data_IF_017022120254
#
_entry.id   IF_017022120254
#
_cell.length_a   1.000
_cell.length_b   1.000
_cell.length_c   1.000
_cell.angle_alpha   90.00
_cell.angle_beta   90.00
_cell.angle_gamma   90.00
#
_symmetry.space_group_name_H-M   'P 1'
#
loop_
_entity.id
_entity.type
_entity.pdbx_description
1 polymer ?
#
# COMPACT_ATOMS: atom_id res chain seq x y z
N UNK A 1 -13.21 26.71 -8.80
CA UNK A 1 -11.89 25.97 -9.33
C UNK A 1 -12.76 24.75 -8.71
N UNK A 2 -13.24 23.69 -9.59
CA UNK A 2 -13.55 22.40 -9.21
C UNK A 2 -12.95 21.75 -8.17
N UNK A 3 -13.05 21.12 -6.45
CA UNK A 3 -12.06 20.31 -6.01
C UNK A 3 -11.48 19.70 -6.20
N UNK A 4 -11.34 18.87 -7.43
CA UNK A 4 -11.04 17.67 -8.09
C UNK A 4 -10.01 18.05 -8.92
N UNK A 5 -10.09 18.87 -9.32
CA UNK A 5 -8.79 19.73 -10.40
C UNK A 5 -7.48 20.02 -9.50
N UNK A 6 -7.85 20.56 -7.80
CA UNK A 6 -6.71 20.73 -7.26
C UNK A 6 -6.20 19.15 -6.58
N UNK A 7 -7.31 18.53 -6.34
CA UNK A 7 -6.55 17.43 -5.74
C UNK A 7 -5.25 16.44 -7.17
N UNK A 8 -5.86 16.41 -8.42
CA UNK A 8 -5.23 16.04 -9.64
C UNK A 8 -3.72 16.21 -9.67
N UNK A 9 -3.87 17.79 -9.47
CA UNK A 9 -2.63 18.43 -9.89
C UNK A 9 -1.81 18.31 -8.23
N UNK A 10 -2.13 18.81 -7.11
CA UNK A 10 -1.33 18.15 -6.24
C UNK A 10 -0.73 16.93 -6.30
N UNK A 11 -1.46 15.74 -7.05
CA UNK A 11 -1.67 14.24 -6.71
C UNK A 11 0.05 14.40 -7.89
N UNK A 12 -0.03 15.24 -8.80
CA UNK A 12 0.68 15.21 -10.19
C UNK A 12 2.23 15.57 -9.53
N UNK A 13 2.53 16.45 -9.10
CA UNK A 13 3.23 17.86 -8.54
C UNK A 13 4.23 16.91 -7.56
N UNK A 14 3.41 16.02 -7.00
CA UNK A 14 4.22 15.02 -5.85
C UNK A 14 4.16 13.78 -5.67
N UNK A 15 4.32 13.38 -6.85
CA UNK A 15 4.50 11.87 -7.69
C UNK A 15 5.91 11.12 -6.91
N UNK A 16 6.91 11.96 -6.50
CA UNK A 16 7.92 11.36 -6.20
C UNK A 16 7.65 11.05 -4.87
N UNK A 17 6.85 11.92 -3.59
CA UNK A 17 6.15 11.53 -2.45
C UNK A 17 5.47 10.36 -2.17
N UNK A 18 4.94 10.06 -3.44
CA UNK A 18 3.58 8.93 -3.25
C UNK A 18 4.43 7.98 -3.93
N UNK A 19 5.16 7.85 -4.70
CA UNK A 19 5.72 6.65 -5.10
C UNK A 19 6.40 5.52 -3.94
N UNK A 20 7.02 5.29 -2.86
CA UNK A 20 7.11 4.62 -1.78
C UNK A 20 5.72 4.06 -1.71
N UNK A 21 5.08 4.91 -1.41
CA UNK A 21 3.35 4.49 -0.80
C UNK A 21 2.77 3.83 -1.71
N UNK A 22 2.44 3.92 -3.17
CA UNK A 22 1.99 3.49 -4.19
C UNK A 22 2.81 2.10 -4.60
N UNK A 23 4.29 1.79 -4.48
CA UNK A 23 4.88 0.78 -4.83
C UNK A 23 4.32 -0.30 -3.58
N UNK A 24 4.59 0.31 -2.57
CA UNK A 24 4.64 -0.50 -1.01
C UNK A 24 2.91 -1.16 -1.26
N UNK A 25 1.85 -0.62 -1.67
CA UNK A 25 0.17 -1.33 -2.36
C UNK A 25 0.46 -1.81 -3.42
N UNK A 26 1.14 -1.74 -4.37
CA UNK A 26 0.99 -2.38 -5.30
C UNK A 26 1.85 -3.86 -5.14
N UNK A 27 2.92 -3.27 -4.40
CA UNK A 27 3.75 -4.98 -4.03
C UNK A 27 2.67 -5.58 -3.30
N UNK A 28 2.23 -5.25 -2.41
CA UNK A 28 1.40 -5.93 -1.20
C UNK A 28 -0.31 -6.57 -1.91
N UNK A 29 -0.74 -5.72 -2.77
CA UNK A 29 -1.69 -6.55 -3.52
C UNK A 29 -1.51 -7.67 -4.64
N UNK A 30 0.10 -7.47 -5.38
CA UNK A 30 0.25 -7.93 -6.26
C UNK A 30 0.82 -9.69 -5.73
N UNK A 31 1.50 -9.63 -4.70
CA UNK A 31 1.64 -10.48 -3.86
C UNK A 31 0.80 -11.39 -3.37
N UNK A 32 0.23 -11.00 -2.59
CA UNK A 32 -0.89 -11.44 -1.71
C UNK A 32 -2.04 -12.06 -2.55
N UNK A 33 -2.56 -11.66 -4.17
CA UNK A 33 -3.23 -11.76 -5.24
C UNK A 33 -2.51 -13.50 -5.38
N UNK A 34 -1.17 -13.07 -5.58
CA UNK A 34 -0.45 -14.72 -6.39
C UNK A 34 -0.21 -15.58 -5.28
N UNK A 35 -0.38 -15.30 -3.88
CA UNK A 35 -0.04 -16.32 -2.90
C UNK A 35 -1.67 -16.99 -2.89
N UNK A 36 -2.76 -16.47 -2.47
CA UNK A 36 -4.04 -16.53 -2.68
C UNK A 36 -4.48 -17.44 -4.08
N UNK A 37 -3.89 -17.27 -5.00
CA UNK A 37 -4.48 -17.52 -6.44
C UNK A 37 -3.99 -19.30 -6.27
N UNK A 38 -2.45 -19.31 -5.60
CA UNK A 38 -1.97 -20.80 -5.31
C UNK A 38 -2.64 -21.88 -4.43
N UNK A 39 -3.68 -21.14 -3.55
CA UNK A 39 -4.23 -22.31 -2.79
C UNK A 39 -5.59 -22.48 -3.57
N UNK A 40 -5.82 -21.68 -4.48
CA UNK A 40 -7.33 -21.86 -5.26
C UNK A 40 -7.05 -22.36 -6.76
N UNK A 41 -6.02 -22.79 -7.12
CA UNK A 41 -5.74 -23.80 -8.00
C UNK A 41 -6.08 -24.75 -8.22
N UNK A 42 -7.03 -25.56 -8.80
CA UNK A 42 -8.21 -26.96 -8.86
C UNK A 42 -6.52 -28.20 -9.34
N UNK A 43 -5.93 -27.20 -10.46
CA UNK A 43 -4.84 -28.38 -10.85
C UNK A 43 -3.85 -29.05 -9.81
N UNK A 44 -4.09 -28.83 -8.89
CA UNK A 44 -3.12 -29.59 -7.77
C UNK A 44 -3.72 -31.07 -7.37
N UNK A 45 -5.40 -31.24 -6.68
CA UNK A 45 -5.72 -32.05 -6.77
C UNK A 45 -5.20 -33.08 -6.24
N UNK A 46 -4.43 -33.79 -7.29
CA UNK A 46 -4.81 -35.78 -7.48
C UNK A 46 -3.73 -36.39 -6.63
N UNK A 47 -2.60 -35.15 -5.64
CA UNK A 47 -1.73 -35.93 -5.20
C UNK A 47 -1.91 -35.36 -3.82
N UNK A 48 -0.94 -36.31 -2.91
CA UNK A 48 -0.69 -35.96 -0.96
C UNK A 48 -0.02 -34.91 -1.46
N UNK A 49 1.06 -34.58 -1.78
CA UNK A 49 2.21 -33.51 -1.77
C UNK A 49 1.57 -32.04 -2.41
N UNK A 50 0.46 -32.53 -3.28
CA UNK A 50 -0.89 -31.27 -3.71
C UNK A 50 -1.91 -30.73 -2.75
N UNK A 51 -1.52 -31.71 -1.48
CA UNK A 51 -2.87 -31.46 -0.50
C UNK A 51 -1.76 -30.98 0.75
N UNK A 52 -0.96 -30.77 0.54
CA UNK A 52 0.06 -30.52 1.70
C UNK A 52 1.06 -29.16 1.20
N UNK A 53 0.94 -29.06 -0.23
CA UNK A 53 1.60 -27.78 -0.48
C UNK A 53 0.22 -26.75 -0.26
N UNK A 54 -1.11 -26.96 -0.76
CA UNK A 54 -2.46 -26.43 -0.53
C UNK A 54 -2.67 -26.04 1.15
N UNK A 55 -2.25 -27.09 1.97
CA UNK A 55 -2.40 -26.28 3.19
C UNK A 55 -1.39 -25.90 3.68
N UNK A 56 -0.24 -25.96 3.58
CA UNK A 56 0.67 -24.88 3.70
C UNK A 56 0.78 -23.17 3.23
N UNK A 57 -0.11 -23.56 1.49
CA UNK A 57 -0.55 -22.17 1.00
C UNK A 57 -1.36 -21.11 2.15
N UNK A 58 -2.67 -21.93 2.41
CA UNK A 58 -3.60 -21.85 3.32
C UNK A 58 -2.72 -21.19 4.65
N UNK A 59 -1.91 -22.05 5.04
CA UNK A 59 -1.31 -21.30 7.20
C UNK A 59 -0.68 -19.81 6.41
N UNK A 60 0.43 -19.64 5.02
CA UNK A 60 1.26 -18.81 4.67
C UNK A 60 -0.15 -17.44 4.38
N UNK A 61 -1.30 -17.66 3.38
CA UNK A 61 -1.74 -16.86 3.54
C UNK A 61 -1.90 -16.12 4.79
N UNK A 62 -2.77 -16.30 5.77
CA UNK A 62 -3.16 -15.44 7.25
C UNK A 62 -1.86 -15.19 7.48
N UNK A 63 -0.71 -15.50 7.68
CA UNK A 63 0.75 -14.87 7.83
C UNK A 63 0.71 -13.72 7.22
N UNK A 64 0.52 -13.92 5.61
CA UNK A 64 0.87 -12.81 4.52
C UNK A 64 -0.01 -11.64 5.01
N UNK A 65 -1.66 -11.94 4.95
CA UNK A 65 -2.02 -11.09 5.34
C UNK A 65 -2.27 -10.40 6.70
N UNK A 66 -1.75 -10.44 7.68
CA UNK A 66 -1.22 -9.51 8.80
C UNK A 66 -0.16 -9.11 8.70
N UNK A 67 0.87 -9.29 8.07
CA UNK A 67 2.03 -9.10 7.52
C UNK A 67 2.02 -8.00 6.72
N UNK A 68 0.91 -8.07 5.68
CA UNK A 68 0.59 -6.48 4.60
C UNK A 68 -0.18 -6.09 5.40
N UNK A 69 -1.29 -6.06 6.53
CA UNK A 69 -1.67 -4.87 6.94
C UNK A 69 -0.90 -4.03 7.75
N UNK A 70 -0.13 -4.62 8.29
CA UNK A 70 0.86 -3.78 9.17
C UNK A 70 1.74 -2.86 8.33
N UNK A 71 2.19 -3.39 7.65
CA UNK A 71 3.52 -2.78 6.30
C UNK A 71 2.56 -2.35 5.87
N UNK A 72 1.07 -2.13 5.63
CA UNK A 72 0.40 -0.88 4.69
C UNK A 72 0.07 0.14 5.73
N UNK A 73 -0.08 -0.24 6.77
CA UNK A 73 -0.63 1.00 8.21
C UNK A 73 0.86 1.91 8.12
N UNK A 74 2.14 0.71 8.05
CA UNK A 74 3.41 1.71 8.77
C UNK A 74 3.96 2.56 7.46
N UNK A 75 3.60 1.58 6.32
CA UNK A 75 4.10 2.52 4.75
C UNK A 75 2.87 3.93 4.62
N UNK A 76 1.38 4.31 5.27
CA UNK A 76 0.61 4.66 5.38
C UNK A 76 0.97 6.12 6.36
N UNK A 77 1.53 5.85 7.25
CA UNK A 77 1.62 6.35 8.37
C UNK A 77 2.84 7.34 8.15
N UNK A 78 3.80 6.39 7.37
CA UNK A 78 5.21 7.37 6.77
C UNK A 78 4.67 8.58 5.22
N UNK A 79 3.72 8.24 4.87
CA UNK A 79 3.17 9.05 3.65
C UNK A 79 2.28 10.15 4.47
N UNK A 80 1.87 10.28 5.62
CA UNK A 80 0.86 10.95 6.26
C UNK A 80 1.75 11.74 6.55
N UNK A 81 2.47 11.79 7.32
CA UNK A 81 4.36 12.20 7.76
C UNK A 81 4.64 13.11 7.03
N UNK A 82 4.89 12.55 6.15
CA UNK A 82 5.67 13.55 5.23
C UNK A 82 5.52 14.55 4.31
N UNK A 83 3.50 14.40 4.41
CA UNK A 83 2.84 15.14 3.88
C UNK A 83 2.37 16.57 5.31
N UNK A 84 2.64 15.86 6.00
CA UNK A 84 2.80 17.06 7.35
C UNK A 84 2.44 18.59 7.00
N UNK A 85 3.66 18.98 6.25
CA UNK A 85 3.55 20.23 6.04
C UNK A 85 2.91 21.10 4.83
N UNK A 86 2.01 19.96 4.18
CA UNK A 86 1.23 20.52 3.28
C UNK A 86 0.02 20.27 4.05
N UNK A 87 -0.60 19.51 5.02
CA UNK A 87 -1.76 19.66 5.81
C UNK A 87 -1.74 21.15 6.37
N UNK A 88 -0.98 21.35 7.09
CA UNK A 88 -0.33 22.66 8.10
C UNK A 88 -1.04 23.92 7.03
N UNK A 89 -0.50 23.98 5.83
CA UNK A 89 -0.41 25.07 4.99
C UNK A 89 -2.06 25.11 4.74
N UNK A 90 -2.34 24.03 4.40
CA UNK A 90 -3.99 23.85 3.88
C UNK A 90 -5.14 24.68 5.46
N UNK A 91 -4.83 24.19 6.76
CA UNK A 91 -5.21 24.86 7.74
C UNK A 91 -5.36 26.57 7.91
N UNK A 92 -3.76 26.77 7.34
CA UNK A 92 -3.39 27.91 7.88
C UNK A 92 -4.06 29.07 6.61
N UNK A 93 -4.30 28.03 5.32
CA UNK A 93 -5.34 29.37 4.50
C UNK A 93 -7.04 29.04 4.76
N UNK A 94 -7.29 27.77 5.56
CA UNK A 94 -8.94 27.95 6.15
C UNK A 94 -9.64 26.93 6.05
N UNK A 95 -9.08 25.56 5.31
CA UNK A 95 -9.15 24.19 5.05
C UNK A 95 -9.98 23.95 6.34
N UNK A 96 -11.00 23.12 6.61
CA UNK A 96 -11.35 22.13 7.81
C UNK A 96 -10.49 21.32 7.94
N UNK A 97 -10.58 20.62 9.43
CA UNK A 97 -10.13 19.06 8.99
C UNK A 97 -11.14 18.34 8.38
N UNK A 98 -12.21 18.52 8.51
CA UNK A 98 -12.95 17.36 7.21
C UNK A 98 -12.77 17.31 6.23
N UNK A 99 -12.30 18.74 5.09
CA UNK A 99 -12.19 19.21 4.28
C UNK A 99 -10.91 18.51 3.66
N UNK A 100 -9.83 18.65 4.52
CA UNK A 100 -8.38 17.55 4.71
C UNK A 100 -8.80 16.14 4.43
N UNK A 101 -10.22 15.63 5.18
CA UNK A 101 -10.53 14.56 5.45
C UNK A 101 -11.19 13.67 4.00
N UNK A 102 -12.29 14.41 3.82
CA UNK A 102 -12.03 14.74 2.39
C UNK A 102 -11.38 14.89 1.16
N UNK A 103 -10.68 15.28 1.21
CA UNK A 103 -9.60 15.34 -0.44
C UNK A 103 -8.61 14.14 -0.02
N UNK A 104 -8.40 13.73 1.33
CA UNK A 104 -7.45 12.69 1.54
C UNK A 104 -8.05 11.53 1.07
N UNK A 105 -9.32 10.99 1.34
CA UNK A 105 -10.32 10.29 0.89
C UNK A 105 -10.52 10.31 -0.37
N UNK A 106 -10.82 10.92 -1.13
CA UNK A 106 -10.84 10.98 -2.11
C UNK A 106 -9.96 10.40 -3.26
N UNK A 107 -8.93 10.78 -2.38
CA UNK A 107 -6.99 10.79 -2.94
C UNK A 107 -7.06 9.16 -2.83
N UNK A 108 -7.04 8.48 -1.59
CA UNK A 108 -7.18 7.59 -1.28
C UNK A 108 -7.47 6.35 -2.39
N UNK A 109 -9.29 6.50 -2.00
CA UNK A 109 -9.76 5.52 -3.28
C UNK A 109 -8.99 5.31 -4.41
N UNK A 110 -9.12 6.71 -4.94
CA UNK A 110 -8.21 6.67 -6.78
C UNK A 110 -6.84 6.04 -6.52
N UNK A 111 -6.14 5.75 -5.70
CA UNK A 111 -5.05 5.27 -5.36
C UNK A 111 -4.83 3.45 -5.24
N UNK A 112 -6.22 3.42 -4.30
CA UNK A 112 -6.38 1.99 -4.01
C UNK A 112 -7.10 1.16 -5.82
N UNK A 113 -8.36 2.20 -6.37
CA UNK A 113 -8.54 1.62 -7.35
C UNK A 113 -7.44 0.94 -8.47
N UNK A 114 -6.80 2.06 -8.37
CA UNK A 114 -5.71 1.90 -9.53
C UNK A 114 -4.69 0.98 -8.86
N UNK A 115 -4.24 0.68 -7.91
CA UNK A 115 -2.61 0.21 -7.34
C UNK A 115 -3.47 -1.55 -7.29
N UNK A 116 -5.38 -1.65 -6.92
CA UNK A 116 -5.75 -2.94 -7.51
C UNK A 116 -6.03 -3.61 -7.89
N UNK A 117 -6.20 -2.99 -9.24
CA UNK A 117 -6.33 -2.71 -11.02
C UNK A 117 -4.88 -3.56 -11.60
N UNK A 118 -3.87 -2.76 -11.17
CA UNK A 118 -2.56 -3.17 -12.03
C UNK A 118 -1.76 -3.68 -10.84
N UNK A 119 -2.21 -3.88 -9.88
CA UNK A 119 -1.64 -5.38 -8.78
C UNK A 119 -1.94 -6.52 -9.02
N UNK A 120 -3.79 -6.16 -9.08
CA UNK A 120 -4.47 -7.87 -9.34
C UNK A 120 -3.90 -8.47 -11.31
N UNK A 121 -3.36 -7.73 -12.16
CA UNK A 121 -2.54 -8.02 -13.46
C UNK A 121 -1.05 -8.12 -12.83
N UNK A 122 -0.55 -8.05 -12.32
CA UNK A 122 0.64 -8.45 -11.81
C UNK A 122 0.73 -9.49 -11.09
N UNK A 123 0.02 -9.52 -10.00
CA UNK A 123 -0.71 -10.89 -9.72
C UNK A 123 -0.61 -11.85 -10.32
N UNK A 124 -1.60 -11.94 -11.25
CA UNK A 124 -1.91 -13.15 -12.15
C UNK A 124 -0.93 -13.30 -12.72
N UNK A 125 0.12 -12.79 -13.81
CA UNK A 125 1.48 -13.24 -14.11
C UNK A 125 2.69 -13.61 -12.86
N UNK A 126 2.42 -12.88 -11.41
CA UNK A 126 3.40 -13.69 -10.29
C UNK A 126 2.69 -15.08 -9.85
N UNK A 127 1.61 -15.31 -9.94
CA UNK A 127 0.57 -16.60 -9.67
C UNK A 127 1.26 -17.67 -10.52
N UNK A 128 1.37 -17.43 -11.65
CA UNK A 128 2.24 -18.13 -12.80
C UNK A 128 3.53 -18.83 -12.36
N UNK A 129 4.46 -17.57 -12.55
CA UNK A 129 5.95 -17.84 -11.75
C UNK A 129 6.12 -18.62 -10.10
N UNK A 130 5.13 -17.79 -9.58
CA UNK A 130 5.00 -19.65 -8.59
C UNK A 130 4.76 -20.47 -8.13
N UNK A 131 3.77 -20.81 -9.60
CA UNK A 131 3.63 -22.50 -9.80
C UNK A 131 4.78 -23.19 -10.71
N UNK A 132 5.55 -21.92 -11.62
CA UNK A 132 6.69 -22.59 -12.41
C UNK A 132 7.46 -22.84 -11.87
N UNK A 133 7.85 -21.89 -10.50
CA UNK A 133 8.99 -22.64 -9.37
C UNK A 133 8.40 -23.54 -8.30
N UNK A 134 7.32 -23.76 -7.96
CA UNK A 134 7.13 -24.95 -7.28
C UNK A 134 6.90 -26.38 -8.00
N UNK A 135 6.22 -25.99 -9.15
CA UNK A 135 6.65 -27.22 -10.27
C UNK A 135 8.18 -28.01 -10.83
N UNK A 136 9.17 -26.77 -11.02
CA UNK A 136 10.39 -27.64 -10.73
C UNK A 136 11.08 -27.81 -9.80
N UNK A 137 10.67 -27.04 -8.34
CA UNK A 137 11.65 -26.98 -7.46
C UNK A 137 11.10 -28.42 -6.50
N UNK A 138 9.46 -28.73 -6.49
CA UNK A 138 8.75 -30.05 -5.94
C UNK A 138 9.12 -31.32 -6.93
N UNK A 139 8.97 -30.96 -8.53
CA UNK A 139 8.82 -32.15 -9.59
C UNK A 139 7.54 -32.71 -9.64
N UNK A 140 6.64 -31.78 -9.33
CA UNK A 140 4.83 -32.41 -9.21
C UNK A 140 4.55 -31.91 -10.43
N UNK A 141 3.70 -33.43 -11.41
CA UNK A 141 3.32 -33.14 -12.63
C UNK A 141 1.99 -31.97 -12.65
N UNK A 142 2.05 -31.06 -12.66
CA UNK A 142 1.45 -29.73 -12.81
C UNK A 142 1.05 -29.19 -14.59
N UNK A 143 -0.34 -28.99 -14.63
CA UNK A 143 -0.46 -28.62 -15.57
C UNK A 143 -0.61 -26.27 -15.80
N UNK A 144 0.02 -26.52 -15.78
CA UNK A 144 0.01 -24.17 -15.76
C UNK A 144 -1.38 -24.29 -16.54
N UNK A 145 -2.10 -24.26 -16.24
CA UNK A 145 -3.32 -23.06 -17.12
C UNK A 145 -3.50 -21.93 -16.68
N UNK A 146 -3.40 -21.07 -17.34
CA UNK A 146 -4.20 -19.35 -16.74
C UNK A 146 -5.39 -19.64 -16.41
N UNK A 147 -5.89 -19.69 -15.25
CA UNK A 147 -7.06 -19.79 -14.85
C UNK A 147 -7.60 -18.67 -14.12
N UNK A 148 -8.30 -18.25 -14.26
CA UNK A 148 -9.03 -17.15 -13.29
C UNK A 148 -9.64 -17.48 -12.30
N UNK A 149 -9.08 -17.45 -11.62
CA UNK A 149 -10.17 -17.69 -10.10
C UNK A 149 -10.89 -16.96 -9.39
N UNK A 150 -12.07 -16.73 -9.30
CA UNK A 150 -13.07 -15.80 -9.00
C UNK A 150 -12.66 -15.46 -7.38
N UNK A 151 -12.46 -16.67 -6.35
CA UNK A 151 -12.36 -17.11 -5.05
C UNK A 151 -11.37 -16.10 -4.53
N UNK A 152 -9.98 -16.46 -5.25
CA UNK A 152 -8.92 -15.60 -4.94
C UNK A 152 -8.87 -14.03 -5.18
N UNK A 153 -9.57 -13.68 -6.24
CA UNK A 153 -10.07 -12.12 -6.63
C UNK A 153 -11.15 -11.68 -5.27
N UNK A 154 -11.60 -12.43 -4.98
CA UNK A 154 -13.03 -12.17 -3.63
C UNK A 154 -11.86 -12.26 -2.81
N UNK A 155 -11.12 -13.22 -1.79
CA UNK A 155 -9.98 -12.21 -0.69
C UNK A 155 -9.17 -11.51 -1.12
N UNK A 156 -8.72 -11.07 -1.96
CA UNK A 156 -7.84 -10.30 -2.46
C UNK A 156 -8.57 -8.90 -2.05
N UNK A 157 -9.89 -8.60 -2.55
CA UNK A 157 -10.85 -7.64 -2.32
C UNK A 157 -11.23 -7.44 -0.60
N UNK A 158 -10.98 -8.36 -0.09
CA UNK A 158 -11.40 -8.54 1.16
C UNK A 158 -10.36 -8.03 1.55
N UNK A 159 -9.01 -8.05 1.76
CA UNK A 159 -7.80 -7.64 2.32
C UNK A 159 -8.03 -5.59 1.86
N UNK A 160 -7.86 -5.70 0.55
CA UNK A 160 -7.82 -4.44 -0.06
C UNK A 160 -9.04 -3.47 0.21
N UNK A 161 -10.43 -3.83 1.13
CA UNK A 161 -11.81 -2.88 1.70
C UNK A 161 -10.90 -2.76 3.11
N UNK A 162 -10.57 -4.23 4.17
CA UNK A 162 -10.37 -3.55 5.29
C UNK A 162 -8.55 -3.41 5.20
N UNK A 163 -7.96 -3.21 4.32
CA UNK A 163 -6.56 -2.22 4.75
C UNK A 163 -7.32 -0.95 4.49
N UNK A 164 -7.97 -0.68 3.56
CA UNK A 164 -8.69 0.56 3.46
C UNK A 164 -9.48 1.23 4.18
N UNK A 165 -10.44 0.94 5.23
CA UNK A 165 -11.08 1.43 6.42
C UNK A 165 -9.74 1.57 7.30
N UNK A 166 -8.92 0.49 7.60
CA UNK A 166 -7.77 0.95 8.64
C UNK A 166 -6.93 2.07 8.19
N UNK A 167 -6.42 2.13 7.55
CA UNK A 167 -5.96 3.31 6.31
C UNK A 167 -6.80 4.60 6.63
N UNK A 168 -8.26 4.39 6.38
CA UNK A 168 -8.52 5.51 7.02
C UNK A 168 -9.13 6.26 8.14
N UNK A 169 -9.08 5.25 8.80
CA UNK A 169 -9.46 5.01 10.56
C UNK A 169 -7.82 5.94 11.34
N UNK A 170 -6.57 5.41 10.31
CA UNK A 170 -5.52 6.13 11.16
C UNK A 170 -5.46 7.33 10.76
N UNK A 171 -5.68 7.78 9.24
CA UNK A 171 -5.44 8.83 8.68
C UNK A 171 -6.56 9.82 9.36
N UNK A 172 -7.39 9.56 9.97
CA UNK A 172 -8.64 10.22 10.74
C UNK A 172 -7.90 11.05 11.99
N UNK A 173 -7.41 10.06 12.81
CA UNK A 173 -6.74 9.58 14.37
C UNK A 173 -5.27 10.27 13.89
N UNK A 174 -4.77 10.30 13.34
CA UNK A 174 -3.36 11.39 12.90
C UNK A 174 -3.89 13.00 13.04
N UNK A 175 -4.82 13.41 12.07
CA UNK A 175 -5.61 14.39 12.11
C UNK A 175 -5.99 14.93 13.09
N UNK A 176 -6.82 13.98 13.92
CA UNK A 176 -7.67 14.56 14.72
C UNK A 176 -6.65 14.76 16.48
N UNK A 177 -5.64 14.12 16.07
CA UNK A 177 -4.48 14.34 17.55
C UNK A 177 -3.66 15.11 16.94
N UNK A 178 -3.52 16.42 16.62
CA UNK A 178 -2.46 17.16 15.74
C UNK A 178 -2.59 18.20 15.89
N UNK A 179 -2.40 19.16 16.66
CA UNK A 179 -2.71 20.32 16.47
C UNK A 179 -2.11 21.37 15.25
N UNK A 180 -2.11 22.13 14.61
CA UNK A 180 -1.72 23.41 13.33
C UNK A 180 0.10 23.15 13.62
N UNK A 181 -0.25 23.96 15.59
CA UNK A 181 1.32 24.16 15.88
C UNK A 181 2.15 22.81 15.92
N UNK A 182 1.63 21.92 16.59
CA UNK A 182 2.68 21.05 16.68
C UNK A 182 2.92 20.45 15.25
N UNK A 183 2.26 20.33 14.04
CA UNK A 183 2.27 20.25 12.79
C UNK A 183 3.58 21.01 11.71
N UNK A 184 3.78 22.46 12.69
CA UNK A 184 4.57 23.37 12.39
C UNK A 184 6.21 23.38 13.08
N UNK A 185 5.90 22.99 14.21
CA UNK A 185 7.32 22.44 15.16
C UNK A 185 7.83 21.34 14.56
N UNK A 186 6.89 20.34 13.94
CA UNK A 186 7.95 18.90 13.66
C UNK A 186 8.75 19.50 11.97
N UNK A 187 7.96 20.27 11.72
CA UNK A 187 8.64 21.06 10.28
C UNK A 187 10.06 21.61 10.31
N UNK A 188 10.06 22.33 11.89
CA UNK A 188 11.44 23.06 12.78
C UNK A 188 12.42 22.29 12.74
N UNK A 189 11.51 21.02 13.27
CA UNK A 189 12.52 20.13 13.97
C UNK A 189 13.18 19.28 12.88
N UNK A 190 12.73 19.19 11.66
CA UNK A 190 13.19 18.69 10.49
C UNK A 190 14.18 19.01 9.40
N UNK A 191 13.62 20.43 9.51
CA UNK A 191 15.17 21.49 8.95
C UNK A 191 16.12 21.84 9.55
N UNK A 192 16.45 21.87 10.99
CA UNK A 192 17.42 22.35 11.82
C UNK A 192 18.90 21.66 11.63
N UNK A 193 18.49 20.33 11.56
CA UNK A 193 19.82 19.28 11.19
C UNK A 193 20.42 19.83 10.16
N UNK A 194 19.85 20.04 8.45
CA UNK A 194 20.65 20.47 7.85
C UNK A 194 20.89 21.88 7.56
N UNK A 195 20.61 22.50 8.52
CA UNK A 195 21.05 24.46 8.39
C UNK A 195 22.14 24.27 9.32
N UNK A 196 22.45 23.21 10.21
CA UNK A 196 23.69 23.18 11.23
C UNK A 196 24.65 22.66 10.48
N UNK A 197 24.46 21.76 9.47
CA UNK A 197 25.98 20.55 8.56
C UNK A 197 26.18 22.03 7.64
N UNK A 198 25.58 22.80 7.61
CA UNK A 198 26.10 23.45 5.91
C UNK A 198 26.53 24.52 6.45
N UNK A 199 26.34 25.09 8.05
CA UNK A 199 27.49 26.08 8.45
C UNK A 199 28.36 25.34 9.08
N UNK A 200 28.33 24.57 9.99
CA UNK A 200 29.87 23.78 9.88
C UNK A 200 30.85 23.60 8.70
N UNK A 201 29.79 22.96 7.87
CA UNK A 201 30.80 23.21 6.17
C UNK A 201 31.70 24.57 6.14
N UNK A 202 30.66 25.13 6.21
CA UNK A 202 31.52 26.64 5.53
C UNK A 202 32.62 27.27 6.78
N UNK A 203 33.14 26.94 7.70
CA UNK A 203 33.54 27.38 8.68
C UNK A 203 35.30 26.09 8.71
N UNK A 204 34.99 25.34 7.54
CA UNK A 204 36.39 24.42 7.16
C UNK A 204 37.26 25.18 5.62
N UNK A 205 36.58 25.97 5.08
CA UNK A 205 37.11 26.12 4.52
C UNK A 205 38.09 27.71 4.24
#
# INVERSE_FOLDING_TARGET
>A
MRFSHIVLKNFRQNLRHYAIYLFSLLLSISLYFSFVTLKYTDDITHSESAKLLKNSAAIGEKFLFVIIIVFLLYANWLFIKRRTKSFALFQLIGLSRKDLMRMLGLEQIVIFISTTFIGGIIGLFGSRLLLLIIKNVAHLPLEIKIAFEPQALGVTLVLVILSFLLIMIQSYLFLKRRSIIQMMNDIKQTEAPQAQITKLSLIHI
#
